data_IF_436465121342
#
_entry.id   IF_436465121342
#
_cell.length_a   1.000
_cell.length_b   1.000
_cell.length_c   1.000
_cell.angle_alpha   90.00
_cell.angle_beta   90.00
_cell.angle_gamma   90.00
#
_symmetry.space_group_name_H-M   'P 1'
#
loop_
_entity.id
_entity.type
_entity.pdbx_description
1 polymer ?
#
# COMPACT_ATOMS: atom_id res chain seq x y z
N UNK A 1 15.89 -17.85 21.17
CA UNK A 1 16.71 -16.58 21.16
C UNK A 1 16.93 -15.97 19.14
N UNK A 2 16.96 -16.42 18.61
CA UNK A 2 16.77 -16.30 16.61
C UNK A 2 15.97 -15.86 16.22
N UNK A 3 14.54 -15.74 16.50
CA UNK A 3 13.18 -15.28 15.87
C UNK A 3 13.37 -13.70 16.74
N UNK A 4 13.67 -13.33 17.47
CA UNK A 4 13.73 -11.90 18.31
C UNK A 4 14.76 -11.04 17.87
N UNK A 5 15.50 -11.72 16.91
CA UNK A 5 16.69 -10.75 16.23
C UNK A 5 15.93 -9.35 15.19
N UNK A 6 15.38 -10.17 14.73
CA UNK A 6 14.52 -9.78 13.25
C UNK A 6 13.30 -8.92 13.64
N UNK A 7 12.69 -9.10 14.35
CA UNK A 7 11.54 -8.37 14.24
C UNK A 7 11.86 -7.31 14.81
N UNK A 8 12.77 -7.03 15.35
CA UNK A 8 13.44 -5.82 16.45
C UNK A 8 13.21 -4.68 15.03
N UNK A 9 14.42 -4.66 14.14
CA UNK A 9 14.33 -4.13 12.58
C UNK A 9 13.10 -3.87 12.31
N UNK A 10 12.47 -5.07 11.93
CA UNK A 10 11.06 -4.67 11.41
C UNK A 10 10.49 -3.61 12.14
N UNK A 11 10.20 -4.08 13.14
CA UNK A 11 9.35 -2.75 14.37
C UNK A 11 10.04 -1.21 13.94
N UNK A 12 10.96 -1.32 14.14
CA UNK A 12 11.56 -0.22 14.02
C UNK A 12 11.88 0.58 12.71
N UNK A 13 11.31 -0.24 11.46
CA UNK A 13 11.47 0.67 10.38
C UNK A 13 9.70 1.05 9.90
N UNK A 14 8.81 0.23 10.27
CA UNK A 14 7.50 1.05 10.73
C UNK A 14 7.20 2.28 11.31
N UNK A 15 7.98 2.02 12.89
CA UNK A 15 7.93 2.82 13.63
C UNK A 15 8.70 4.51 13.00
N UNK A 16 9.76 4.39 12.43
CA UNK A 16 10.27 4.81 11.74
C UNK A 16 9.66 5.87 10.77
N UNK A 17 8.49 5.07 10.02
CA UNK A 17 8.09 5.69 9.11
C UNK A 17 7.18 6.37 9.66
N UNK A 18 6.15 5.39 10.53
CA UNK A 18 5.01 6.06 11.59
C UNK A 18 5.76 7.70 12.39
N UNK A 19 7.06 7.49 12.52
CA UNK A 19 7.02 8.96 13.13
C UNK A 19 7.84 9.75 11.85
N UNK A 20 7.73 9.89 10.74
CA UNK A 20 8.02 10.71 9.86
C UNK A 20 6.83 10.88 9.27
N UNK A 21 5.81 10.24 9.13
CA UNK A 21 4.58 10.55 8.82
C UNK A 21 3.95 11.58 9.89
N UNK A 22 4.04 11.12 10.89
CA UNK A 22 3.69 12.24 12.02
C UNK A 22 4.42 13.75 12.07
N UNK A 23 5.86 13.73 11.79
CA UNK A 23 6.04 14.99 11.67
C UNK A 23 5.75 15.54 10.28
N UNK A 24 5.16 15.00 8.99
CA UNK A 24 4.84 15.39 8.07
C UNK A 24 3.35 15.56 8.59
N UNK A 25 2.52 15.51 9.44
CA UNK A 25 1.23 16.48 9.90
C UNK A 25 0.27 15.47 9.65
N UNK A 26 0.20 13.77 9.46
CA UNK A 26 -0.52 12.85 9.40
C UNK A 26 -0.94 12.73 10.54
N UNK A 27 -2.52 12.25 10.79
CA UNK A 27 -3.50 12.19 12.10
C UNK A 27 -2.96 10.75 12.48
N UNK A 28 -2.79 10.35 13.46
CA UNK A 28 -2.83 8.92 14.24
C UNK A 28 -3.52 7.63 13.71
N UNK A 29 -4.81 8.49 13.65
CA UNK A 29 -6.31 7.69 13.20
C UNK A 29 -7.69 8.54 12.49
N UNK A 30 -8.38 7.73 11.91
CA UNK A 30 -9.26 9.14 11.70
C UNK A 30 -10.06 9.68 12.32
N UNK A 31 -9.71 11.01 11.82
CA UNK A 31 -10.82 12.12 12.33
C UNK A 31 -12.20 12.04 12.77
N UNK A 32 -13.00 11.07 12.20
CA UNK A 32 -13.71 10.86 12.39
C UNK A 32 -14.73 10.57 13.88
N UNK A 33 -13.56 10.16 14.46
CA UNK A 33 -13.47 9.52 15.91
C UNK A 33 -14.07 7.78 16.29
N UNK A 34 -13.98 7.12 15.10
CA UNK A 34 -14.10 6.01 14.90
C UNK A 34 -13.00 4.82 14.22
N UNK A 35 -12.59 3.99 14.65
CA UNK A 35 -11.88 3.05 14.00
C UNK A 35 -12.87 1.94 13.96
N UNK A 36 -12.73 1.57 12.00
CA UNK A 36 -13.56 0.52 11.39
C UNK A 36 -12.30 -0.43 10.91
N UNK A 37 -12.36 -1.50 11.20
CA UNK A 37 -11.62 -2.72 9.94
C UNK A 37 -12.11 -2.70 8.66
N UNK A 38 -12.98 -2.06 8.16
CA UNK A 38 -12.77 -1.66 6.90
C UNK A 38 -13.77 -0.47 6.15
N UNK A 39 -13.41 0.19 5.31
CA UNK A 39 -14.22 1.09 4.25
C UNK A 39 -14.29 1.22 3.29
N UNK A 40 -15.90 0.75 2.67
CA UNK A 40 -15.91 0.13 1.65
C UNK A 40 -16.59 1.65 0.82
N UNK A 41 -16.62 2.54 1.21
CA UNK A 41 -17.16 3.80 0.15
C UNK A 41 -16.19 4.65 -0.22
N UNK A 42 -15.83 4.55 -1.68
CA UNK A 42 -14.33 5.03 -2.35
C UNK A 42 -14.02 6.31 -2.13
N UNK A 43 -15.31 7.43 -2.48
CA UNK A 43 -15.48 8.56 -2.28
C UNK A 43 -15.84 9.02 -1.00
N UNK A 44 -15.12 8.65 0.16
CA UNK A 44 -14.99 9.02 1.43
C UNK A 44 -13.95 9.59 2.34
N UNK A 45 -14.21 10.70 2.86
CA UNK A 45 -13.09 11.04 3.56
C UNK A 45 -12.65 10.09 4.81
N UNK A 46 -13.26 8.96 4.93
CA UNK A 46 -12.91 7.82 5.82
C UNK A 46 -11.93 6.74 5.01
N UNK A 47 -11.85 7.43 3.57
CA UNK A 47 -10.61 6.44 2.86
C UNK A 47 -9.47 6.43 3.30
N UNK A 48 -8.89 5.47 3.35
CA UNK A 48 -7.25 5.80 3.74
C UNK A 48 -7.05 6.01 5.64
N UNK A 49 -8.31 5.85 5.77
CA UNK A 49 -8.22 6.45 7.23
C UNK A 49 -8.69 5.33 8.14
N UNK A 50 -8.63 4.09 8.05
CA UNK A 50 -9.23 2.74 8.28
C UNK A 50 -8.22 1.49 8.32
N UNK A 51 -8.57 0.78 9.23
CA UNK A 51 -7.60 -0.29 9.25
C UNK A 51 -7.28 -1.05 7.85
N UNK A 52 -8.33 -1.20 7.11
CA UNK A 52 -8.39 -1.41 5.72
C UNK A 52 -9.60 -0.72 4.60
N UNK A 53 -8.97 -0.59 3.46
CA UNK A 53 -9.99 -0.58 2.25
C UNK A 53 -9.93 -1.17 0.69
N UNK A 54 -9.87 -0.41 -0.48
CA UNK A 54 -10.24 -0.85 -1.29
C UNK A 54 -8.85 -0.79 -2.47
N UNK A 55 -7.30 0.03 -1.22
CA UNK A 55 -5.96 0.20 -1.72
C UNK A 55 -5.49 -0.83 -1.11
N UNK A 56 -6.05 -1.00 0.28
CA UNK A 56 -5.33 -2.29 0.68
C UNK A 56 -4.73 -3.41 0.00
N UNK A 57 -5.78 -4.02 -0.96
CA UNK A 57 -4.89 -5.00 -1.94
C UNK A 57 -3.66 -4.56 -2.91
N UNK A 58 -3.86 -3.29 -3.13
CA UNK A 58 -2.60 -2.99 -3.90
C UNK A 58 -1.42 -3.12 -2.85
N UNK A 59 -1.47 -2.96 -1.25
CA UNK A 59 -0.14 -3.23 -0.98
C UNK A 59 0.11 -4.95 -0.64
N UNK A 60 -1.42 -5.63 -0.79
CA UNK A 60 -1.00 -7.13 -0.84
C UNK A 60 0.27 -7.36 -2.29
N UNK A 61 -0.42 -6.53 -3.44
CA UNK A 61 0.33 -6.76 -4.44
C UNK A 61 1.82 -6.31 -4.71
N UNK A 62 2.12 -5.45 -3.86
CA UNK A 62 3.40 -4.97 -3.44
C UNK A 62 4.17 -5.90 -3.02
N UNK A 63 3.75 -6.90 -1.91
CA UNK A 63 4.19 -7.83 -1.65
C UNK A 63 5.03 -8.91 -2.28
N UNK A 64 3.51 -9.38 -3.16
CA UNK A 64 4.17 -10.20 -4.59
C UNK A 64 5.14 -9.73 -5.29
N UNK A 65 4.86 -8.70 -5.83
CA UNK A 65 5.94 -7.86 -6.42
C UNK A 65 7.08 -7.95 -5.84
N UNK A 66 7.34 -7.38 -4.68
CA UNK A 66 9.16 -7.14 -4.11
C UNK A 66 9.26 -8.72 -3.83
N UNK A 67 8.58 -9.59 -3.53
CA UNK A 67 9.25 -10.89 -3.38
C UNK A 67 9.34 -11.71 -4.54
N UNK A 68 9.12 -11.32 -5.48
CA UNK A 68 9.20 -11.67 -6.92
C UNK A 68 10.87 -11.35 -6.86
N UNK A 69 10.41 -9.90 -7.38
CA UNK A 69 12.22 -8.64 -7.65
C UNK A 69 13.22 -9.37 -6.88
N UNK A 70 12.97 -9.25 -5.84
CA UNK A 70 14.33 -9.49 -4.83
C UNK A 70 14.62 -11.36 -4.82
N UNK A 71 13.98 -11.72 -4.79
CA UNK A 71 14.33 -13.40 -5.22
C UNK A 71 15.07 -13.62 -6.41
N UNK A 72 14.60 -12.69 -7.56
CA UNK A 72 15.60 -12.52 -8.57
C UNK A 72 16.76 -12.01 -8.28
N UNK A 73 16.76 -10.84 -7.65
CA UNK A 73 18.07 -9.94 -7.62
C UNK A 73 19.18 -10.26 -6.48
N UNK A 74 18.36 -11.04 -5.32
CA UNK A 74 18.85 -11.58 -4.59
C UNK A 74 18.87 -12.55 -4.10
N UNK A 75 19.32 -13.94 -5.49
CA UNK A 75 19.22 -15.22 -4.54
C UNK A 75 19.37 -15.72 -3.55
N UNK A 76 20.74 -15.58 -3.07
CA UNK A 76 21.71 -16.36 -1.86
C UNK A 76 21.22 -15.73 -0.99
N UNK A 77 20.75 -14.06 -0.94
CA UNK A 77 19.83 -13.75 0.74
C UNK A 77 19.15 -14.53 1.43
N UNK A 78 18.96 -14.55 2.63
CA UNK A 78 18.06 -15.28 3.09
C UNK A 78 16.59 -14.67 3.10
N UNK A 79 15.36 -15.31 3.40
CA UNK A 79 14.69 -14.34 3.06
C UNK A 79 13.88 -13.59 4.07
N UNK A 80 14.45 -13.53 5.38
CA UNK A 80 14.42 -12.19 6.55
C UNK A 80 14.92 -11.64 5.84
N UNK A 81 16.27 -11.41 4.95
CA UNK A 81 16.52 -9.79 4.76
C UNK A 81 16.18 -9.43 3.50
N UNK A 82 15.53 -10.21 2.51
CA UNK A 82 14.40 -9.67 1.70
C UNK A 82 13.85 -9.50 2.09
N UNK A 83 12.84 -9.88 2.81
CA UNK A 83 11.67 -9.66 3.62
C UNK A 83 11.54 -7.64 4.22
N UNK A 84 12.91 -7.52 5.29
CA UNK A 84 13.47 -6.28 5.56
C UNK A 84 13.98 -5.46 4.52
N UNK A 85 14.13 -5.59 3.38
CA UNK A 85 14.14 -5.08 2.47
C UNK A 85 13.23 -4.73 1.74
N UNK A 86 12.54 -5.28 1.37
CA UNK A 86 10.79 -5.01 0.80
C UNK A 86 10.12 -4.34 1.99
N UNK A 87 10.11 -4.23 2.87
CA UNK A 87 9.52 -3.44 4.26
C UNK A 87 10.16 -1.93 4.37
N UNK A 88 11.71 -2.25 4.00
CA UNK A 88 12.31 -0.52 3.48
C UNK A 88 11.62 0.43 2.60
N UNK A 89 11.50 -0.55 1.50
CA UNK A 89 10.72 0.14 0.58
C UNK A 89 9.65 0.65 0.51
N UNK A 90 8.61 -0.26 1.26
CA UNK A 90 7.17 0.07 1.39
C UNK A 90 7.31 1.04 2.08
N UNK A 91 7.95 1.19 3.14
CA UNK A 91 8.11 2.30 4.28
C UNK A 91 8.42 3.62 3.79
N UNK A 92 9.13 3.62 2.43
CA UNK A 92 9.74 4.72 1.68
C UNK A 92 8.58 5.03 0.64
N UNK A 93 8.00 4.15 0.20
CA UNK A 93 6.58 4.33 -0.37
C UNK A 93 5.47 4.76 0.40
N UNK A 94 5.09 4.71 1.12
CA UNK A 94 4.05 5.83 2.23
C UNK A 94 4.69 6.54 2.46
N UNK A 95 5.77 7.07 2.93
CA UNK A 95 6.48 8.13 3.15
C UNK A 95 5.96 8.98 1.86
N UNK A 96 6.08 8.49 0.88
CA UNK A 96 6.29 9.37 -0.11
C UNK A 96 4.94 9.57 -0.51
N UNK A 97 4.13 8.90 -0.31
CA UNK A 97 2.69 8.80 -1.16
C UNK A 97 1.93 9.72 -0.32
N UNK A 98 2.44 9.72 1.02
CA UNK A 98 1.89 10.87 2.04
C UNK A 98 2.66 12.13 1.96
N UNK A 99 3.62 12.60 1.19
CA UNK A 99 3.80 13.68 0.94
C UNK A 99 3.52 14.72 0.47
N UNK A 100 3.44 16.10 1.02
CA UNK A 100 2.44 17.18 -0.17
C UNK A 100 2.56 17.35 -1.24
N UNK A 101 3.63 16.65 -2.03
CA UNK A 101 3.82 17.01 -3.60
C UNK A 101 2.98 15.26 -4.22
N UNK A 102 2.97 14.32 -3.29
CA UNK A 102 2.45 13.30 -3.96
C UNK A 102 0.39 13.45 -4.00
N UNK A 103 0.29 13.67 -2.82
CA UNK A 103 -0.92 13.99 -2.74
C UNK A 103 -1.59 15.10 -3.62
N UNK A 104 -0.76 16.25 -3.57
CA UNK A 104 -1.73 17.13 -4.49
C UNK A 104 -1.06 16.79 -5.85
N UNK A 105 -0.62 15.67 -6.29
CA UNK A 105 -0.62 14.93 -7.34
C UNK A 105 -1.99 14.11 -7.49
N UNK A 106 -2.27 13.24 -6.69
CA UNK A 106 -3.55 12.71 -5.93
C UNK A 106 -4.42 13.46 -6.73
N UNK A 107 -4.09 14.53 -5.94
CA UNK A 107 -5.76 15.72 -6.07
C UNK A 107 -6.07 16.29 -7.47
N UNK A 108 -5.05 16.14 -8.39
CA UNK A 108 -4.70 16.82 -9.49
C UNK A 108 -5.05 15.93 -10.69
N UNK A 109 -4.40 14.50 -10.10
CA UNK A 109 -4.21 13.53 -11.47
C UNK A 109 -5.27 12.37 -11.19
N UNK A 110 -6.14 12.26 -10.31
CA UNK A 110 -7.29 11.44 -10.29
C UNK A 110 -8.56 11.68 -9.54
N UNK A 111 -9.45 11.29 -9.88
CA UNK A 111 -10.50 11.39 -9.08
C UNK A 111 -10.84 11.49 -7.37
N UNK A 112 -9.63 11.63 -6.72
CA UNK A 112 -9.16 12.05 -5.17
C UNK A 112 -9.60 13.17 -4.62
N UNK A 113 -10.87 13.53 -5.00
CA UNK A 113 -11.21 14.72 -4.58
C UNK A 113 -11.20 15.06 -2.84
N UNK A 114 -10.23 15.66 -2.28
CA UNK A 114 -10.49 14.89 -0.80
C UNK A 114 -9.43 14.02 0.03
N UNK A 115 -8.84 13.49 -0.78
CA UNK A 115 -7.63 12.79 -0.32
C UNK A 115 -6.82 13.58 0.26
N UNK A 116 -6.57 13.41 1.53
CA UNK A 116 -5.81 14.59 2.85
C UNK A 116 -4.36 13.51 2.96
N UNK A 117 -4.47 12.76 2.15
CA UNK A 117 -3.24 11.76 2.96
C UNK A 117 -3.69 10.43 3.40
N UNK A 118 -2.72 9.26 3.81
CA UNK A 118 -3.13 7.88 4.80
C UNK A 118 -3.21 8.89 6.43
N UNK A 119 -4.12 8.15 7.07
CA UNK A 119 -3.77 8.76 8.57
C UNK A 119 -2.64 7.02 8.69
N UNK A 120 -1.65 7.42 10.04
CA UNK A 120 -0.98 6.66 10.62
C UNK A 120 -1.05 5.24 10.86
N UNK A 121 -2.62 4.92 11.10
CA UNK A 121 -3.09 3.98 11.78
C UNK A 121 -3.06 2.93 10.20
N UNK A 122 -3.57 3.63 9.34
CA UNK A 122 -3.62 2.98 7.56
C UNK A 122 -2.61 2.35 7.04
N UNK A 123 -1.50 3.40 7.41
CA UNK A 123 -0.52 3.51 6.59
C UNK A 123 0.25 2.17 6.93
N UNK A 124 0.41 2.05 8.59
CA UNK A 124 1.03 0.67 9.32
C UNK A 124 0.14 -0.35 8.54
N UNK A 125 -1.14 -0.44 8.88
CA UNK A 125 -1.97 -1.35 8.56
C UNK A 125 -1.84 -1.54 6.62
N UNK A 126 -1.20 -0.90 5.93
CA UNK A 126 -0.59 -1.38 4.82
C UNK A 126 0.72 -2.15 3.87
N UNK A 127 1.52 -0.98 5.32
CA UNK A 127 3.00 -1.79 5.38
C UNK A 127 3.14 -3.50 5.84
N UNK A 128 2.10 -3.89 6.42
CA UNK A 128 2.10 -4.98 7.09
C UNK A 128 0.63 -5.95 5.96
N UNK A 129 -0.07 -5.18 5.37
CA UNK A 129 -0.69 -6.00 4.12
C UNK A 129 0.56 -6.11 3.04
N UNK A 130 1.47 -5.59 3.11
CA UNK A 130 2.54 -5.76 2.18
C UNK A 130 3.52 -6.80 2.72
N UNK A 131 3.81 -6.66 3.95
CA UNK A 131 4.28 -8.15 4.59
C UNK A 131 3.37 -9.52 4.77
N UNK A 132 2.49 -8.89 4.75
CA UNK A 132 1.82 -10.32 4.22
C UNK A 132 1.25 -10.74 2.59
N UNK A 133 1.35 -10.17 1.69
CA UNK A 133 1.27 -10.12 0.39
C UNK A 133 2.82 -10.96 0.16
N UNK A 134 4.43 -10.29 0.58
CA UNK A 134 5.69 -10.91 0.60
C UNK A 134 5.71 -12.67 1.65
N UNK A 135 5.11 -12.82 2.65
CA UNK A 135 5.01 -14.00 2.94
C UNK A 135 4.30 -14.90 2.20
N UNK A 136 2.91 -14.28 1.50
CA UNK A 136 2.10 -15.43 0.52
C UNK A 136 3.33 -15.73 -0.59
N UNK A 137 3.44 -15.02 -0.98
CA UNK A 137 4.67 -15.02 -2.07
C UNK A 137 5.74 -16.27 -1.93
N UNK A 138 6.33 -15.73 -0.77
CA UNK A 138 7.60 -17.26 -0.53
C UNK A 138 6.64 -18.62 0.31
N UNK A 139 5.61 -17.98 0.28
CA UNK A 139 4.51 -19.98 0.53
C UNK A 139 4.22 -20.63 -0.69
N UNK A 140 3.53 -19.71 -1.54
CA UNK A 140 2.29 -20.40 -2.62
C UNK A 140 3.32 -20.72 -3.99
N UNK A 141 3.56 -21.58 -4.65
CA UNK A 141 3.46 -21.94 -5.91
C UNK A 141 3.59 -20.45 -6.86
N UNK A 142 4.72 -20.17 -7.41
CA UNK A 142 4.48 -18.77 -8.61
C UNK A 142 2.97 -19.11 -9.18
N UNK A 143 2.41 -19.87 -9.76
CA UNK A 143 0.80 -19.81 -10.37
C UNK A 143 -0.03 -19.15 -9.36
N UNK A 144 -0.06 -19.58 -8.53
CA UNK A 144 -0.98 -19.05 -7.54
C UNK A 144 -0.48 -17.72 -7.05
N UNK A 145 0.30 -17.34 -7.08
CA UNK A 145 1.03 -15.82 -6.60
C UNK A 145 0.00 -14.95 -7.74
N UNK A 146 0.47 -15.50 -8.63
CA UNK A 146 0.18 -14.89 -10.18
C UNK A 146 -0.98 -14.31 -10.01
N UNK A 147 -1.88 -15.43 -9.96
CA UNK A 147 -3.75 -15.34 -9.98
C UNK A 147 -3.55 -14.78 -8.61
N UNK A 148 -3.27 -14.72 -7.74
CA UNK A 148 -3.53 -14.14 -7.07
C UNK A 148 -3.51 -12.27 -6.84
N UNK A 149 -2.41 -12.14 -7.60
CA UNK A 149 -2.26 -10.87 -7.59
C UNK A 149 -3.11 -10.24 -8.92
N UNK A 150 -3.18 -10.99 -9.82
CA UNK A 150 -4.23 -10.77 -10.87
C UNK A 150 -6.00 -10.49 -10.32
N UNK A 151 -6.04 -11.23 -9.99
CA UNK A 151 -6.87 -11.34 -8.45
C UNK A 151 -7.44 -9.92 -8.32
N UNK A 152 -6.34 -10.01 -7.71
CA UNK A 152 -6.70 -8.52 -6.89
C UNK A 152 -7.00 -7.69 -7.23
N UNK A 153 -5.86 -7.14 -8.22
CA UNK A 153 -5.90 -5.99 -9.79
C UNK A 153 -7.76 -5.94 -10.41
N UNK A 154 -8.14 -7.07 -10.60
CA UNK A 154 -9.03 -7.26 -11.47
C UNK A 154 -10.60 -6.75 -10.36
N UNK A 155 -10.28 -7.74 -9.14
CA UNK A 155 -11.23 -7.07 -7.96
C UNK A 155 -11.88 -5.11 -8.11
N UNK A 156 -10.38 -5.07 -7.61
CA UNK A 156 -10.53 -3.55 -7.41
C UNK A 156 -11.09 -2.82 -8.37
N UNK A 157 -10.21 -3.06 -10.03
CA UNK A 157 -10.60 -2.56 -10.51
C UNK A 157 -12.05 -3.07 -11.13
N UNK A 158 -13.50 -3.91 -10.97
CA UNK A 158 -14.54 -4.09 -10.65
C UNK A 158 -15.09 -3.13 -9.77
N UNK A 159 -14.66 -2.94 -8.44
CA UNK A 159 -15.30 -3.08 -7.10
C UNK A 159 -14.94 -1.30 -7.36
N UNK A 160 -14.20 -0.55 -7.82
CA UNK A 160 -13.80 0.73 -7.23
C UNK A 160 -13.18 1.76 -8.83
N UNK A 161 -13.31 0.61 -9.67
CA UNK A 161 -12.70 1.25 -11.04
C UNK A 161 -11.54 1.92 -11.07
N UNK A 162 -10.76 1.63 -10.08
CA UNK A 162 -9.23 1.67 -9.66
C UNK A 162 -8.33 0.66 -9.10
N UNK A 163 -7.25 0.39 -9.39
CA UNK A 163 -6.60 -0.75 -8.86
C UNK A 163 -5.00 0.09 -8.99
N UNK A 164 -4.06 -0.79 -8.65
CA UNK A 164 -2.75 -0.25 -8.55
C UNK A 164 -1.93 0.32 -9.83
N UNK A 165 -2.41 -0.64 -11.16
CA UNK A 165 -1.60 -0.42 -12.41
C UNK A 165 -1.91 1.11 -13.20
N UNK A 166 -3.61 1.23 -12.89
CA UNK A 166 -4.26 2.69 -13.04
C UNK A 166 -3.76 3.66 -12.11
N UNK A 167 -3.78 3.06 -10.88
CA UNK A 167 -3.84 4.44 -9.69
C UNK A 167 -1.76 4.72 -10.55
N UNK A 168 -0.95 3.78 -10.64
CA UNK A 168 0.30 3.91 -11.25
C UNK A 168 0.54 4.77 -12.12
N UNK A 169 -0.47 4.55 -13.24
CA UNK A 169 -0.06 4.69 -14.54
C UNK A 169 -0.78 6.16 -14.01
N UNK A 170 -1.75 6.80 -13.75
CA UNK A 170 -2.36 8.43 -13.43
C UNK A 170 -1.67 8.88 -12.48
N UNK A 171 -0.60 8.55 -11.68
CA UNK A 171 0.67 9.28 -11.08
C UNK A 171 1.06 9.71 -11.92
N UNK A 172 1.79 8.93 -12.74
CA UNK A 172 3.07 9.45 -13.51
C UNK A 172 2.74 9.93 -14.90
N UNK A 173 1.71 9.53 -15.51
CA UNK A 173 1.10 10.06 -17.01
C UNK A 173 -0.21 10.06 -16.81
N UNK A 174 -0.73 11.21 -16.47
CA UNK A 174 -2.54 10.91 -16.35
C UNK A 174 -2.90 11.03 -17.42
N UNK A 175 -3.96 10.27 -17.65
CA UNK A 175 -4.71 9.95 -19.00
C UNK A 175 -6.06 10.48 -18.91
N UNK A 176 -6.44 11.29 -19.73
CA UNK A 176 -8.26 11.74 -19.48
C UNK A 176 -9.25 10.43 -19.70
N UNK A 177 -9.16 9.57 -20.69
CA UNK A 177 -10.00 8.41 -20.64
C UNK A 177 -10.21 7.80 -19.86
N UNK A 178 -8.78 7.52 -18.74
CA UNK A 178 -9.06 6.93 -18.07
C UNK A 178 -9.19 7.51 -16.52
N UNK A 179 -8.94 8.76 -16.29
CA UNK A 179 -9.68 9.86 -14.93
C UNK A 179 -11.52 9.71 -15.41
N UNK A 180 -12.05 9.31 -16.93
CA UNK A 180 -13.66 9.52 -16.80
C UNK A 180 -14.01 7.91 -16.63
N UNK A 181 -13.06 7.18 -16.96
CA UNK A 181 -13.42 6.00 -16.59
C UNK A 181 -13.35 5.45 -14.74
N UNK A 182 -12.81 6.07 -14.40
CA UNK A 182 -12.25 6.32 -12.74
C UNK A 182 -13.96 7.00 -12.43
N UNK A 183 -14.35 7.96 -12.79
CA UNK A 183 -15.27 9.10 -12.41
C UNK A 183 -16.80 8.47 -12.53
N UNK A 184 -17.09 7.77 -13.57
CA UNK A 184 -18.32 6.71 -14.09
C UNK A 184 -18.60 5.88 -13.34
N UNK A 185 -17.71 5.71 -11.88
CA UNK A 185 -18.53 4.97 -11.17
C UNK A 185 -19.55 5.58 -10.07
#
# INVERSE_FOLDING_TARGET
MRALTWTIPGLLLILAGAAVEYAMGRTPWCRCGTIRLWQGAVDSPETSQQIADWYTPSHIVHGLLFYAALACVLPRQPLRVRALIALAIEVAWEVAENSSWVIDRYRTATIALGYDGDSILNSVCDMLAMLLGFWLASRLPVRLSVLLGIGLELLALAAIRDNLTLNVLMLLHPIQAVRDWQAGG
#
